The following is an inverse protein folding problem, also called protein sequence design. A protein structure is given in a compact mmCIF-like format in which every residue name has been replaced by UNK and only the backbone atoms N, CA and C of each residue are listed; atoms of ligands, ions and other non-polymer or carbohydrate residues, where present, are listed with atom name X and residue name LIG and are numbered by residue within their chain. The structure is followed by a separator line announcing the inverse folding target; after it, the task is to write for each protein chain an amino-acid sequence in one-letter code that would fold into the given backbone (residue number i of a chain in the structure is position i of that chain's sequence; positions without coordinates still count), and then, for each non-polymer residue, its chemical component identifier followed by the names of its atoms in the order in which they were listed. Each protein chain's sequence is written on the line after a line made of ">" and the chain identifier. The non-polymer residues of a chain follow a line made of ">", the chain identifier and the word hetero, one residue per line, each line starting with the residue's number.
data_IF_929168357292
#
_entry.id   IF_929168357292
#
_cell.length_a   1.000
_cell.length_b   1.000
_cell.length_c   1.000
_cell.angle_alpha   90.00
_cell.angle_beta   90.00
_cell.angle_gamma   90.00
#
_symmetry.space_group_name_H-M   'P 1'
#
loop_
_entity.id
_entity.type
_entity.pdbx_description
1 polymer ?
#
# COMPACT_ATOMS: atom_id res chain seq x y z
N UNK A 1 6.46 -26.01 -27.39
CA UNK A 1 5.40 -26.13 -27.31
C UNK A 1 4.71 -25.84 -28.52
N UNK A 2 3.72 -26.90 -28.67
CA UNK A 2 2.89 -26.43 -30.50
C UNK A 2 1.78 -25.50 -29.67
N UNK A 3 1.15 -24.48 -31.12
CA UNK A 3 0.03 -23.37 -30.73
C UNK A 3 -0.99 -24.52 -30.54
N UNK A 4 -1.20 -25.70 -31.70
CA UNK A 4 -2.73 -26.40 -30.97
C UNK A 4 -3.01 -26.79 -29.52
N UNK A 5 -1.74 -27.35 -29.76
CA UNK A 5 -1.54 -27.80 -27.95
C UNK A 5 -2.06 -26.86 -26.83
N UNK A 6 -1.38 -25.94 -27.02
CA UNK A 6 -2.06 -24.83 -26.04
C UNK A 6 -3.00 -24.00 -26.14
N UNK A 7 -3.74 -24.31 -27.45
CA UNK A 7 -5.52 -23.63 -27.81
C UNK A 7 -5.86 -24.31 -27.11
N UNK A 8 -5.84 -25.55 -27.57
CA UNK A 8 -6.49 -27.56 -26.70
C UNK A 8 -6.65 -27.08 -25.02
N UNK A 9 -5.57 -26.56 -24.37
CA UNK A 9 -6.01 -26.59 -23.17
C UNK A 9 -6.36 -25.34 -22.53
N UNK A 10 -6.19 -24.07 -23.25
CA UNK A 10 -7.02 -22.73 -22.89
C UNK A 10 -8.10 -23.57 -23.18
N UNK A 11 -8.71 -23.39 -24.31
CA UNK A 11 -10.17 -23.46 -24.38
C UNK A 11 -11.23 -24.57 -23.67
N UNK A 12 -9.79 -25.90 -22.87
CA UNK A 12 -10.59 -26.78 -21.90
C UNK A 12 -10.76 -25.63 -20.31
N UNK A 13 -9.75 -24.46 -20.30
CA UNK A 13 -9.95 -23.70 -19.52
C UNK A 13 -8.95 -23.39 -18.23
N UNK A 14 -7.90 -24.48 -18.64
CA UNK A 14 -7.06 -24.41 -17.66
C UNK A 14 -6.44 -22.97 -18.04
N UNK A 15 -5.80 -22.52 -16.53
CA UNK A 15 -4.83 -21.89 -16.05
C UNK A 15 -3.70 -21.75 -16.40
N UNK A 16 -2.51 -20.13 -17.28
CA UNK A 16 -1.39 -20.72 -17.02
C UNK A 16 -0.82 -21.14 -15.90
N UNK A 17 -1.03 -21.19 -14.81
CA UNK A 17 -0.35 -21.95 -13.74
C UNK A 17 -1.00 -23.35 -13.99
N UNK A 18 -1.55 -24.10 -14.17
CA UNK A 18 -1.83 -25.66 -14.33
C UNK A 18 -1.42 -26.29 -15.32
N UNK A 19 -1.60 -25.40 -16.63
CA UNK A 19 -0.27 -25.41 -17.74
C UNK A 19 1.31 -25.37 -17.50
N UNK A 20 1.66 -24.28 -16.71
CA UNK A 20 3.28 -24.20 -16.34
C UNK A 20 3.27 -25.28 -15.80
N UNK A 21 2.41 -26.18 -14.77
CA UNK A 21 2.13 -26.97 -13.96
C UNK A 21 2.99 -28.74 -14.67
N UNK A 22 1.89 -29.03 -15.30
CA UNK A 22 1.71 -29.57 -16.33
C UNK A 22 3.04 -30.15 -17.60
N UNK A 23 3.40 -28.70 -17.85
CA UNK A 23 4.45 -28.55 -18.89
C UNK A 23 6.09 -28.60 -18.40
N UNK A 24 6.29 -28.50 -16.97
CA UNK A 24 6.82 -28.23 -15.87
C UNK A 24 8.04 -27.01 -16.07
N UNK A 25 7.13 -25.95 -16.32
CA UNK A 25 7.51 -24.34 -17.05
C UNK A 25 6.63 -23.85 -15.91
N UNK A 26 7.41 -22.53 -15.54
CA UNK A 26 6.70 -21.05 -14.85
C UNK A 26 6.02 -20.59 -16.15
N UNK A 27 4.71 -19.95 -15.31
CA UNK A 27 3.54 -19.93 -15.86
C UNK A 27 3.92 -18.69 -16.35
N UNK A 28 4.84 -17.77 -16.20
CA UNK A 28 5.41 -16.58 -17.19
C UNK A 28 5.77 -17.18 -19.11
N UNK A 29 6.76 -18.21 -18.77
CA UNK A 29 6.65 -18.79 -19.55
C UNK A 29 5.70 -19.43 -21.04
N UNK A 30 5.28 -19.89 -20.12
CA UNK A 30 3.82 -19.86 -20.67
C UNK A 30 2.68 -18.39 -21.23
N UNK A 31 2.86 -18.35 -20.48
CA UNK A 31 2.00 -16.49 -21.05
C UNK A 31 3.30 -16.04 -22.02
N UNK A 32 4.14 -16.24 -22.13
CA UNK A 32 4.95 -15.66 -23.45
C UNK A 32 4.80 -16.46 -24.02
N UNK A 33 4.60 -17.97 -24.67
CA UNK A 33 4.10 -18.75 -26.20
C UNK A 33 3.11 -18.34 -26.10
N UNK A 34 1.72 -18.36 -25.63
CA UNK A 34 0.20 -17.27 -25.70
C UNK A 34 0.67 -16.28 -26.51
N UNK A 35 1.13 -14.88 -26.15
CA UNK A 35 1.59 -14.32 -26.86
C UNK A 35 2.31 -14.51 -28.24
N UNK A 36 3.43 -15.40 -28.12
CA UNK A 36 4.21 -15.59 -29.60
C UNK A 36 3.08 -16.27 -30.09
N UNK A 37 1.94 -16.88 -30.06
CA UNK A 37 1.25 -17.53 -31.13
C UNK A 37 -0.24 -16.29 -30.90
N UNK A 38 -0.44 -15.63 -30.48
CA UNK A 38 -1.47 -15.09 -30.85
C UNK A 38 -3.03 -15.55 -30.28
N UNK A 39 -2.61 -16.58 -28.97
CA UNK A 39 -3.71 -17.16 -28.52
C UNK A 39 -4.24 -16.33 -26.96
N UNK A 40 -5.37 -16.32 -27.30
CA UNK A 40 -6.66 -15.67 -25.91
C UNK A 40 -6.20 -16.27 -24.71
N UNK A 41 -5.84 -16.45 -23.33
CA UNK A 41 -5.91 -17.33 -22.20
C UNK A 41 -7.69 -16.83 -22.29
N UNK A 42 -7.97 -17.98 -21.74
CA UNK A 42 -9.83 -18.03 -21.43
C UNK A 42 -10.22 -17.45 -20.18
N UNK A 43 -8.94 -16.93 -19.71
CA UNK A 43 -9.27 -15.97 -18.26
C UNK A 43 -8.31 -14.64 -18.69
N UNK A 44 -8.57 -13.78 -19.55
CA UNK A 44 -8.23 -12.45 -18.93
C UNK A 44 -8.96 -11.93 -18.26
N UNK A 45 -10.27 -12.33 -18.14
CA UNK A 45 -11.15 -11.55 -17.92
C UNK A 45 -11.64 -11.32 -16.38
N UNK A 46 -10.79 -12.41 -15.34
CA UNK A 46 -11.19 -12.12 -14.02
C UNK A 46 -10.41 -10.68 -13.33
N UNK A 47 -9.99 -9.90 -13.84
CA UNK A 47 -9.24 -8.87 -13.47
C UNK A 47 -8.80 -7.48 -14.48
N UNK A 48 -10.02 -7.78 -15.56
CA UNK A 48 -10.28 -6.65 -16.13
C UNK A 48 -11.44 -6.01 -15.48
N UNK A 49 -11.17 -4.90 -14.66
CA UNK A 49 -12.47 -4.57 -14.23
C UNK A 49 -13.49 -4.04 -15.42
N UNK A 50 -14.65 -4.88 -14.86
CA UNK A 50 -16.28 -4.48 -15.41
C UNK A 50 -15.77 -3.27 -15.99
N UNK A 51 -15.94 -2.55 -16.86
CA UNK A 51 -15.95 -1.47 -17.53
C UNK A 51 -17.09 -0.35 -17.27
N UNK A 52 -16.25 0.76 -16.99
CA UNK A 52 -17.42 2.18 -16.21
C UNK A 52 -18.07 2.13 -17.33
N UNK A 53 -18.92 2.18 -17.27
CA UNK A 53 -19.97 2.87 -19.10
C UNK A 53 -19.81 4.66 -18.65
N UNK A 54 -18.55 4.97 -19.39
CA UNK A 54 -18.17 6.64 -19.39
C UNK A 54 -19.36 7.68 -19.36
N UNK A 55 -20.50 7.09 -19.90
CA UNK A 55 -21.26 7.67 -20.35
C UNK A 55 -22.57 8.21 -19.24
N UNK A 56 -22.70 7.09 -18.95
CA UNK A 56 -23.35 6.65 -17.06
C UNK A 56 -22.76 7.91 -16.49
N UNK A 57 -21.28 7.06 -15.98
CA UNK A 57 -20.59 8.16 -14.77
C UNK A 57 -20.78 9.52 -15.45
N UNK A 58 -20.20 10.13 -16.63
CA UNK A 58 -20.86 11.27 -16.55
C UNK A 58 -21.67 12.00 -16.70
N UNK A 59 -23.22 11.31 -16.67
CA UNK A 59 -24.66 11.75 -16.29
C UNK A 59 -24.42 11.43 -14.67
N UNK A 60 -24.56 10.84 -14.22
CA UNK A 60 -24.30 11.06 -12.47
C UNK A 60 -23.58 11.93 -12.01
N UNK A 61 -22.00 11.84 -12.73
CA UNK A 61 -21.11 13.59 -12.16
C UNK A 61 -22.26 14.31 -12.41
N UNK A 62 -22.95 14.50 -13.64
CA UNK A 62 -23.83 15.52 -13.97
C UNK A 62 -24.96 16.04 -13.01
N UNK A 63 -25.53 15.02 -12.78
CA UNK A 63 -26.28 14.76 -11.55
C UNK A 63 -25.67 15.46 -10.14
N UNK A 64 -24.55 15.50 -10.22
CA UNK A 64 -24.14 16.26 -8.80
C UNK A 64 -23.89 14.76 -7.53
N UNK A 65 -23.71 14.00 -7.98
CA UNK A 65 -23.51 12.96 -6.88
C UNK A 65 -21.75 12.37 -6.41
N UNK A 66 -21.78 12.04 -5.37
CA UNK A 66 -20.37 12.14 -5.16
C UNK A 66 -19.65 10.62 -5.34
N UNK A 67 -18.49 10.32 -5.01
CA UNK A 67 -17.64 9.21 -5.69
C UNK A 67 -18.34 8.28 -5.46
N UNK A 68 -18.71 7.90 -4.08
CA UNK A 68 -19.25 7.05 -3.43
C UNK A 68 -20.52 6.48 -3.65
N UNK A 69 -21.80 7.64 -4.42
CA UNK A 69 -22.64 7.41 -4.61
C UNK A 69 -23.07 6.92 -6.10
N UNK A 70 -22.14 7.46 -7.20
CA UNK A 70 -21.98 6.97 -8.53
C UNK A 70 -21.25 5.29 -8.39
N UNK A 71 -20.48 5.23 -7.58
CA UNK A 71 -19.95 3.53 -7.37
C UNK A 71 -20.72 2.87 -6.66
N UNK A 72 -21.86 3.18 -5.90
CA UNK A 72 -22.98 2.70 -5.33
C UNK A 72 -23.95 2.29 -6.46
N UNK A 73 -24.33 3.14 -7.24
CA UNK A 73 -25.24 3.34 -8.39
C UNK A 73 -24.75 2.53 -9.54
N UNK A 74 -23.26 2.38 -10.14
CA UNK A 74 -22.42 1.91 -10.79
C UNK A 74 -22.32 0.16 -10.39
N UNK A 75 -22.22 0.44 -8.83
CA UNK A 75 -21.60 -1.63 -8.50
C UNK A 75 -20.55 -1.70 -8.81
N UNK A 76 -19.61 -0.72 -8.71
CA UNK A 76 -18.44 -0.90 -8.19
C UNK A 76 -17.63 0.07 -7.30
N UNK A 77 -16.19 -0.38 -6.82
CA UNK A 77 -15.16 0.40 -5.82
C UNK A 77 -15.65 1.66 -5.94
N UNK A 78 -15.35 2.94 -5.11
CA UNK A 78 -15.13 4.59 -5.26
C UNK A 78 -13.73 4.61 -6.11
N UNK A 79 -12.80 3.45 -5.41
CA UNK A 79 -11.43 3.71 -6.03
C UNK A 79 -11.61 3.28 -7.76
N UNK A 80 -12.56 2.92 -8.42
CA UNK A 80 -12.54 2.32 -9.56
C UNK A 80 -13.41 3.45 -10.34
N UNK A 81 -13.88 4.27 -9.74
CA UNK A 81 -14.67 5.60 -10.39
C UNK A 81 -14.01 6.60 -10.20
N UNK A 82 -13.25 6.40 -9.55
CA UNK A 82 -11.97 7.63 -8.98
C UNK A 82 -10.93 7.63 -10.18
N UNK A 83 -10.81 6.24 -10.70
CA UNK A 83 -9.57 6.01 -11.73
C UNK A 83 -10.47 6.91 -13.21
N UNK A 84 -11.74 6.24 -13.53
CA UNK A 84 -12.07 6.44 -14.49
C UNK A 84 -12.76 7.81 -14.98
N UNK A 85 -13.03 8.14 -13.45
CA UNK A 85 -13.27 9.99 -13.68
C UNK A 85 -11.85 11.16 -14.04
N UNK A 86 -10.68 10.18 -13.19
CA UNK A 86 -9.39 10.88 -14.00
C UNK A 86 -9.01 10.66 -15.27
N UNK A 87 -9.46 9.98 -16.20
CA UNK A 87 -8.94 8.87 -17.42
C UNK A 87 -10.13 9.87 -18.39
N UNK A 88 -11.63 10.18 -17.93
CA UNK A 88 -12.47 11.07 -18.49
C UNK A 88 -12.65 12.57 -18.07
N UNK A 89 -11.80 12.94 -17.44
CA UNK A 89 -11.48 14.29 -17.24
C UNK A 89 -12.73 14.85 -15.98
N UNK A 90 -13.07 14.27 -15.50
CA UNK A 90 -14.67 14.53 -14.95
C UNK A 90 -14.71 14.56 -13.52
N UNK A 91 -15.07 15.95 -12.73
CA UNK A 91 -14.95 16.40 -11.37
C UNK A 91 -16.81 15.82 -10.76
N UNK A 92 -16.41 15.88 -9.81
CA UNK A 92 -17.71 15.91 -8.69
C UNK A 92 -17.85 17.66 -8.44
N UNK A 93 -19.05 18.67 -8.50
CA UNK A 93 -19.26 19.12 -8.15
C UNK A 93 -18.66 19.42 -6.86
N UNK A 94 -18.43 18.67 -5.72
CA UNK A 94 -17.47 19.21 -4.54
C UNK A 94 -16.01 19.57 -4.48
N UNK A 95 -15.99 18.23 -5.83
CA UNK A 95 -13.74 18.70 -6.11
C UNK A 95 -13.94 19.95 -7.29
N UNK A 96 -14.96 20.42 -7.65
CA UNK A 96 -14.86 21.82 -8.81
C UNK A 96 -14.90 22.57 -7.38
N UNK A 97 -15.73 22.81 -6.38
CA UNK A 97 -16.23 23.77 -5.38
C UNK A 97 -14.54 23.76 -4.71
N UNK A 98 -14.21 22.40 -4.27
CA UNK A 98 -12.85 22.47 -3.79
C UNK A 98 -11.50 23.53 -4.35
N UNK A 99 -11.71 22.92 -5.51
CA UNK A 99 -10.61 23.23 -6.23
C UNK A 99 -10.77 24.98 -6.23
N UNK A 100 -11.84 25.40 -6.97
CA UNK A 100 -12.91 27.06 -6.64
C UNK A 100 -12.29 27.86 -5.56
N UNK A 101 -12.20 27.02 -4.16
CA UNK A 101 -12.32 27.47 -2.87
C UNK A 101 -10.79 27.35 -2.54
N UNK A 102 -10.16 27.10 -3.25
CA UNK A 102 -8.32 26.82 -2.64
C UNK A 102 -9.24 25.90 -1.54
N UNK A 103 -7.59 25.50 -0.97
CA UNK A 103 -7.44 24.68 0.73
C UNK A 103 -7.43 26.19 1.13
N UNK A 104 -9.04 26.32 1.74
CA UNK A 104 -10.01 27.03 2.80
C UNK A 104 -9.27 26.15 4.33
N UNK A 105 -9.03 26.35 5.11
CA UNK A 105 -9.31 26.20 6.36
C UNK A 105 -9.93 26.86 7.21
N UNK A 106 -11.42 26.30 7.40
CA UNK A 106 -12.01 27.42 8.17
C UNK A 106 -13.02 28.77 7.18
N UNK A 107 -12.92 28.48 5.86
CA UNK A 107 -13.70 30.08 5.29
C UNK A 107 -12.48 31.14 4.88
N UNK A 108 -11.09 30.68 5.40
CA UNK A 108 -9.75 31.77 5.05
C UNK A 108 -8.81 31.21 4.00
N UNK A 109 -8.58 31.81 3.05
CA UNK A 109 -7.70 31.22 2.44
C UNK A 109 -6.37 30.60 3.56
N UNK A 110 -5.68 29.41 3.18
CA UNK A 110 -4.57 29.19 3.78
C UNK A 110 -4.13 30.35 3.63
N UNK A 111 -3.75 31.25 5.04
CA UNK A 111 -2.71 32.51 4.91
C UNK A 111 -1.50 32.12 5.01
N UNK A 112 -0.91 32.81 3.32
CA UNK A 112 0.33 32.36 2.92
C UNK A 112 1.56 33.63 3.91
N UNK A 113 2.08 33.04 4.57
CA UNK A 113 2.64 33.58 5.47
C UNK A 113 3.79 33.94 5.65
N UNK A 114 4.70 34.21 6.41
CA UNK A 114 6.13 34.19 6.21
C UNK A 114 6.58 33.13 7.47
N UNK A 115 7.22 32.01 7.73
CA UNK A 115 7.97 31.45 8.14
C UNK A 115 9.43 32.11 8.14
N UNK A 116 9.70 32.03 9.35
CA UNK A 116 11.66 32.59 9.46
C UNK A 116 12.25 31.49 9.25
N UNK A 117 11.92 30.04 9.22
CA UNK A 117 12.59 29.05 9.26
C UNK A 117 12.31 28.38 7.07
N UNK A 118 10.81 28.72 6.86
CA UNK A 118 10.75 28.18 5.44
C UNK A 118 9.92 28.99 4.69
N UNK A 119 10.44 30.37 4.51
CA UNK A 119 10.08 31.58 3.75
C UNK A 119 8.46 31.43 4.06
N UNK A 120 7.61 31.62 2.73
CA UNK A 120 6.37 31.86 2.32
C UNK A 120 5.54 30.76 2.25
N UNK A 121 4.92 30.12 2.98
CA UNK A 121 4.15 28.84 2.87
C UNK A 121 2.79 28.94 3.77
N UNK A 122 1.89 27.87 3.67
CA UNK A 122 0.63 27.47 3.86
C UNK A 122 1.02 27.51 5.72
N UNK A 123 0.14 28.66 6.65
CA UNK A 123 0.05 28.61 7.91
C UNK A 123 -1.46 27.69 7.77
N UNK A 124 -1.65 27.08 9.37
CA UNK A 124 -2.86 26.24 9.90
C UNK A 124 -3.29 26.82 11.19
N UNK A 125 -4.78 27.50 11.29
CA UNK A 125 -5.42 27.85 12.38
C UNK A 125 -5.22 26.69 13.57
N UNK A 126 -4.51 27.21 14.54
CA UNK A 126 -4.30 26.42 15.97
C UNK A 126 -4.84 27.39 17.34
N UNK A 127 -6.78 27.34 17.63
CA UNK A 127 -7.10 28.05 18.23
C UNK A 127 -6.61 29.72 17.75
N UNK A 128 -6.11 30.41 19.07
CA UNK A 128 -6.25 31.95 18.69
C UNK A 128 -5.11 32.03 17.59
N UNK A 129 -3.81 31.07 17.58
CA UNK A 129 -2.74 31.16 16.93
C UNK A 129 -2.71 30.92 15.41
N UNK A 130 -1.95 31.49 14.75
CA UNK A 130 -1.62 30.62 13.08
C UNK A 130 -0.53 29.83 13.18
N UNK A 131 -0.26 28.57 12.53
CA UNK A 131 1.30 27.90 12.54
C UNK A 131 1.41 27.31 11.52
N UNK A 132 2.74 27.50 10.84
CA UNK A 132 3.35 27.38 9.35
C UNK A 132 3.07 25.63 9.33
N UNK A 133 2.50 25.35 8.50
CA UNK A 133 2.48 23.96 7.76
C UNK A 133 3.77 23.19 8.01
N UNK A 134 4.60 23.80 7.43
CA UNK A 134 6.06 22.85 7.22
C UNK A 134 6.48 22.59 8.34
N UNK A 135 6.39 23.25 9.37
CA UNK A 135 7.00 23.44 10.74
C UNK A 135 5.91 22.53 11.54
N UNK A 136 4.77 22.30 11.28
CA UNK A 136 3.65 21.22 12.24
C UNK A 136 4.34 19.75 11.12
N UNK A 137 4.35 19.48 9.97
CA UNK A 137 4.69 18.17 9.27
C UNK A 137 6.07 18.00 10.13
N UNK A 138 7.44 18.74 10.00
CA UNK A 138 8.53 18.13 11.02
C UNK A 138 8.34 17.78 12.01
N UNK A 139 7.54 18.62 13.01
CA UNK A 139 7.43 18.41 14.30
C UNK A 139 6.22 16.91 14.61
N UNK A 140 6.07 16.38 13.98
CA UNK A 140 5.03 15.06 13.48
C UNK A 140 6.61 14.45 13.16
N UNK A 141 7.23 14.29 12.41
CA UNK A 141 7.91 13.87 12.01
C UNK A 141 9.09 13.23 12.98
N UNK A 142 9.42 14.75 13.54
CA UNK A 142 10.39 14.40 15.00
C UNK A 142 9.44 13.41 16.06
N UNK A 143 8.57 13.67 16.25
CA UNK A 143 7.76 13.18 17.71
C UNK A 143 7.45 11.38 16.81
N UNK A 144 7.76 11.08 15.61
CA UNK A 144 7.01 10.03 15.34
C UNK A 144 8.74 9.13 15.09
N UNK A 145 9.62 10.20 14.88
CA UNK A 145 11.42 9.11 14.94
C UNK A 145 11.62 8.89 16.09
N UNK A 146 11.55 9.38 17.22
CA UNK A 146 11.18 9.31 18.48
C UNK A 146 10.32 8.21 19.15
N UNK A 147 9.26 8.39 18.50
CA UNK A 147 8.11 7.34 19.24
C UNK A 147 9.48 5.86 18.59
N UNK A 148 8.99 6.11 17.27
CA UNK A 148 9.81 4.42 16.90
C UNK A 148 11.60 4.16 17.08
N UNK A 149 11.71 5.06 17.97
CA UNK A 149 13.14 4.77 18.16
C UNK A 149 13.18 4.47 19.77
N UNK A 150 12.03 4.70 20.54
CA UNK A 150 11.81 4.17 22.13
C UNK A 150 11.22 2.62 21.99
N UNK A 151 9.75 2.32 21.00
CA UNK A 151 10.16 0.84 20.27
C UNK A 151 10.65 0.43 20.10
N UNK A 152 11.88 0.65 19.13
CA UNK A 152 12.86 -0.13 18.64
C UNK A 152 13.64 -0.73 19.46
N UNK A 153 14.24 -0.35 20.63
CA UNK A 153 14.75 -0.36 21.86
C UNK A 153 14.09 -0.97 22.70
N UNK A 154 12.62 -1.12 23.11
CA UNK A 154 12.28 -1.54 24.05
C UNK A 154 11.95 -3.31 23.41
N UNK A 155 12.05 -2.84 21.69
CA UNK A 155 11.93 -4.54 21.30
C UNK A 155 13.14 -5.08 20.98
N UNK A 156 14.11 -4.62 21.51
CA UNK A 156 15.48 -5.25 21.46
C UNK A 156 16.49 -4.69 20.48
N UNK A 157 16.38 -3.83 20.08
CA UNK A 157 16.92 -2.82 19.05
C UNK A 157 17.92 -3.32 17.80
N UNK A 158 17.15 -4.70 17.71
CA UNK A 158 17.45 -5.38 16.05
C UNK A 158 16.66 -6.47 15.61
N UNK A 159 16.81 -6.71 14.34
CA UNK A 159 15.84 -7.71 13.88
C UNK A 159 16.36 -8.66 14.58
N UNK A 160 14.94 -9.40 14.79
CA UNK A 160 15.13 -10.86 15.04
C UNK A 160 15.40 -12.21 14.50
N UNK A 161 15.60 -11.62 13.11
CA UNK A 161 16.00 -13.20 11.92
C UNK A 161 17.42 -12.96 11.35
N UNK A 162 17.99 -11.47 11.25
CA UNK A 162 19.41 -11.50 11.37
C UNK A 162 19.88 -10.56 11.20
N UNK A 163 20.06 -10.08 12.40
CA UNK A 163 20.27 -9.20 13.57
C UNK A 163 20.78 -7.97 13.31
N UNK A 164 20.21 -7.39 11.70
CA UNK A 164 20.36 -5.79 11.46
C UNK A 164 20.15 -5.01 12.88
N UNK A 165 20.66 -4.20 13.03
CA UNK A 165 20.93 -2.89 13.64
C UNK A 165 21.56 -1.50 14.00
N UNK A 166 22.22 -1.59 12.16
CA UNK A 166 22.60 -0.34 12.04
C UNK A 166 21.51 0.95 11.47
N UNK A 167 20.49 0.77 10.82
CA UNK A 167 19.12 2.09 10.75
C UNK A 167 18.67 1.36 11.36
N UNK A 168 17.42 2.25 12.32
CA UNK A 168 16.20 2.50 13.15
C UNK A 168 15.39 2.56 11.44
N UNK A 169 15.45 3.01 10.57
CA UNK A 169 14.93 3.33 9.32
C UNK A 169 14.18 2.66 8.59
N UNK A 170 15.13 1.21 8.60
CA UNK A 170 14.93 0.17 8.38
C UNK A 170 14.60 -1.05 8.60
N UNK A 171 14.10 -0.69 10.20
CA UNK A 171 13.67 -1.82 11.50
C UNK A 171 12.18 -1.71 11.19
N UNK A 172 11.13 -2.50 10.60
CA UNK A 172 9.95 -2.59 10.80
C UNK A 172 9.46 -3.76 11.66
N UNK A 173 7.85 -3.16 12.50
CA UNK A 173 7.02 -4.00 13.28
C UNK A 173 6.27 -4.88 12.55
N UNK A 174 6.49 -5.94 12.48
CA UNK A 174 5.76 -7.11 11.33
C UNK A 174 4.90 -7.35 12.58
N UNK A 175 3.93 -7.78 12.34
CA UNK A 175 2.32 -8.25 13.09
C UNK A 175 2.12 -9.92 12.82
N UNK A 176 2.83 -10.67 14.42
CA UNK A 176 2.06 -12.28 13.88
C UNK A 176 1.41 -12.80 13.69
N UNK A 177 -0.30 -12.09 13.79
CA UNK A 177 -1.56 -12.38 13.35
C UNK A 177 -1.65 -10.73 12.90
N UNK A 178 -2.13 -11.22 11.45
CA UNK A 178 -2.56 -10.13 10.64
C UNK A 178 -4.04 -9.41 11.23
N UNK A 179 -4.91 -10.20 11.69
CA UNK A 179 -5.94 -10.03 12.28
C UNK A 179 -6.09 -9.74 13.91
N UNK A 180 -5.11 -9.44 14.59
CA UNK A 180 -4.65 -8.60 15.40
C UNK A 180 -4.55 -7.68 15.48
N UNK A 181 -4.30 -7.19 14.50
CA UNK A 181 -3.84 -5.37 14.60
C UNK A 181 -5.07 -4.57 14.58
N UNK A 182 -5.12 -3.73 15.44
CA UNK A 182 -5.94 -1.90 15.85
C UNK A 182 -5.38 -1.39 14.81
N UNK A 183 -4.02 -0.93 14.59
CA UNK A 183 -3.75 0.27 13.33
C UNK A 183 -1.90 -0.36 12.97
N UNK A 184 -1.31 0.35 11.79
CA UNK A 184 -0.39 0.11 11.32
C UNK A 184 0.90 1.09 12.57
N UNK A 185 1.66 0.39 12.77
CA UNK A 185 2.95 1.43 13.51
C UNK A 185 3.86 1.25 12.08
N UNK A 186 3.15 1.44 11.05
CA UNK A 186 4.76 2.03 9.86
C UNK A 186 4.52 3.85 9.94
N UNK A 187 5.30 3.74 8.82
CA UNK A 187 5.90 5.43 8.71
C UNK A 187 4.72 6.19 9.02
N UNK A 188 3.58 5.73 8.22
CA UNK A 188 2.69 7.04 8.07
C UNK A 188 1.80 7.27 8.92
N UNK A 189 2.13 6.61 10.93
CA UNK A 189 1.76 7.62 11.99
C UNK A 189 1.53 6.42 12.77
N UNK A 190 2.66 6.98 13.96
CA UNK A 190 1.94 6.85 15.40
C UNK A 190 2.05 8.59 15.80
N UNK A 191 0.33 9.29 15.24
CA UNK A 191 -0.22 10.45 16.08
C UNK A 191 -0.89 10.18 17.39
N UNK A 192 -0.50 8.71 18.04
CA UNK A 192 -1.12 8.02 19.02
C UNK A 192 -0.48 8.27 20.58
N UNK A 193 -0.61 7.90 21.29
CA UNK A 193 -0.14 8.19 22.77
C UNK A 193 1.21 7.30 22.44
N UNK A 194 2.66 7.57 23.24
CA UNK A 194 3.34 6.34 23.50
C UNK A 194 2.82 4.96 23.88
N UNK A 195 1.79 4.91 24.78
CA UNK A 195 1.54 3.82 26.27
C UNK A 195 0.67 3.27 24.76
N UNK A 196 -0.47 3.94 23.97
CA UNK A 196 -1.20 2.71 22.52
C UNK A 196 -0.24 2.38 21.92
N UNK A 197 1.17 2.91 21.46
CA UNK A 197 1.78 2.43 20.82
C UNK A 197 2.75 1.31 21.08
N UNK A 198 3.11 0.87 22.27
CA UNK A 198 3.71 0.64 23.02
C UNK A 198 2.82 -1.09 22.78
N UNK A 199 1.17 -1.10 23.37
CA UNK A 199 -0.03 -1.82 23.31
C UNK A 199 0.28 -2.44 22.17
N UNK A 200 0.48 -1.89 20.94
CA UNK A 200 0.15 -2.47 19.69
C UNK A 200 1.72 -2.84 19.48
N UNK A 201 2.91 -2.43 19.64
CA UNK A 201 4.38 -3.21 19.06
C UNK A 201 4.09 -4.41 20.11
N UNK A 202 3.96 -4.46 21.38
CA UNK A 202 3.95 -5.94 21.62
C UNK A 202 3.26 -7.22 20.82
N UNK A 203 2.63 -6.73 20.23
CA UNK A 203 1.87 -8.07 19.13
C UNK A 203 2.74 -7.45 17.53
N UNK A 204 3.86 -7.21 17.83
CA UNK A 204 4.56 -7.70 16.55
C UNK A 204 6.42 -7.72 16.89
N UNK A 205 7.05 -8.70 15.91
CA UNK A 205 8.45 -8.65 15.98
C UNK A 205 8.98 -7.57 15.47
N UNK A 206 10.22 -7.44 15.58
CA UNK A 206 11.10 -6.86 14.60
C UNK A 206 11.78 -7.04 13.99
N UNK A 207 11.46 -7.11 12.76
CA UNK A 207 12.28 -7.30 11.70
C UNK A 207 13.36 -5.75 10.77
N UNK A 208 13.93 -6.41 9.78
CA UNK A 208 14.41 -5.53 8.82
C UNK A 208 13.45 -5.64 7.65
N UNK A 209 13.95 -4.71 6.73
CA UNK A 209 13.16 -4.73 5.74
C UNK A 209 12.86 -5.98 4.62
N UNK A 210 14.21 -6.05 4.86
CA UNK A 210 14.38 -7.29 4.28
C UNK A 210 13.80 -9.25 4.53
N UNK A 211 14.06 -8.97 5.84
CA UNK A 211 13.35 -10.21 6.41
C UNK A 211 11.77 -9.98 6.54
N UNK A 212 11.34 -8.77 6.79
CA UNK A 212 10.13 -8.44 7.09
C UNK A 212 9.73 -8.78 5.78
N UNK A 213 9.87 -8.53 3.87
CA UNK A 213 9.44 -8.90 3.11
C UNK A 213 9.60 -10.55 3.02
N UNK A 214 10.55 -11.29 3.42
CA UNK A 214 10.84 -12.68 3.47
C UNK A 214 9.53 -13.25 4.05
N UNK A 215 9.40 -12.90 5.30
CA UNK A 215 8.34 -13.84 5.98
C UNK A 215 6.73 -13.01 5.02
N UNK A 216 6.89 -11.87 4.76
CA UNK A 216 5.40 -11.53 3.90
C UNK A 216 5.73 -12.69 2.85
N UNK A 217 6.82 -13.11 2.22
CA UNK A 217 6.67 -13.55 1.17
C UNK A 217 7.13 -15.17 1.37
N UNK A 218 6.66 -15.61 2.27
CA UNK A 218 7.13 -16.71 3.24
C UNK A 218 8.28 -17.63 2.85
N UNK A 219 9.33 -17.11 2.64
CA UNK A 219 10.20 -17.22 2.47
C UNK A 219 10.82 -17.46 4.07
N UNK A 220 11.09 -17.07 4.81
CA UNK A 220 10.96 -16.90 6.89
C UNK A 220 9.68 -17.17 7.39
N UNK A 221 10.03 -18.73 8.05
CA UNK A 221 8.77 -18.59 9.10
C UNK A 221 9.27 -18.41 10.49
N UNK A 222 8.55 -17.64 10.92
CA UNK A 222 8.87 -16.61 12.58
C UNK A 222 8.00 -17.97 13.00
N UNK A 223 8.97 -18.77 14.08
CA UNK A 223 8.80 -19.32 14.96
C UNK A 223 7.25 -18.99 15.96
N UNK A 224 6.34 -19.59 15.96
CA UNK A 224 5.26 -18.69 17.23
C UNK A 224 5.14 -19.94 18.58
N UNK A 225 6.36 -19.11 19.40
CA UNK A 225 6.54 -19.49 20.56
C UNK A 225 8.08 -18.71 20.81
N UNK A 226 8.15 -19.03 22.39
CA UNK A 226 9.80 -18.53 23.55
C UNK A 226 10.50 -19.80 22.83
N UNK A 227 11.50 -19.90 21.83
CA UNK A 227 13.19 -20.20 21.55
C UNK A 227 13.30 -20.17 20.54
N UNK A 228 14.30 -18.50 20.50
CA UNK A 228 14.98 -18.66 19.18
C UNK A 228 16.09 -19.36 19.03
N UNK A 229 15.79 -20.74 18.31
CA UNK A 229 16.63 -21.60 17.32
C UNK A 229 16.63 -21.37 16.05
N UNK A 230 18.08 -20.73 15.79
CA UNK A 230 18.79 -20.40 14.13
C UNK A 230 18.02 -21.02 13.46
N UNK A 231 17.26 -20.39 12.14
CA UNK A 231 16.83 -20.92 11.05
C UNK A 231 18.61 -20.90 10.33
N UNK A 232 18.96 -21.73 9.76
CA UNK A 232 20.21 -21.73 8.75
C UNK A 232 19.92 -21.41 8.00
N UNK A 233 20.46 -20.35 7.27
CA UNK A 233 20.50 -19.79 6.18
C UNK A 233 20.80 -20.66 5.11
N UNK A 234 20.00 -21.10 4.21
CA UNK A 234 20.52 -22.27 2.88
C UNK A 234 21.97 -21.52 2.17
N UNK A 235 22.78 -21.40 2.32
CA UNK A 235 24.27 -21.46 1.73
C UNK A 235 23.54 -21.48 0.12
N UNK A 236 23.83 -20.31 -0.66
CA UNK A 236 24.36 -20.47 -2.27
C UNK A 236 25.27 -20.94 -2.39
N UNK A 237 25.18 -22.08 -2.96
CA UNK A 237 26.20 -23.21 -3.89
C UNK A 237 25.96 -22.26 -4.96
N UNK A 238 27.32 -21.38 -5.24
CA UNK A 238 27.71 -21.17 -6.65
C UNK A 238 28.37 -22.28 -7.27
N UNK A 239 27.75 -22.49 -8.02
CA UNK A 239 28.26 -22.75 -9.56
C UNK A 239 29.38 -22.15 -10.41
N UNK A 240 30.53 -22.84 -10.21
CA UNK A 240 31.48 -22.53 -11.03
C UNK A 240 31.61 -22.28 -12.55
#
# INVERSE_FOLDING_TARGET
>A
MGREELERWLSQGESLAQIGVRVGKHPSTVGYWVRKHGLAAARRDRHAPRGVDGDELRRLVAAGMSQNAAAGALGVSPSTVRYWMGRLGLETGRMTRRRERGTQVDGAPAALLTCERHGQVTFHRRGERYRCGRCASEAVARRRRRVKRILVQEAGGRCCVCGYDRYLGALEFHHLDPRSKAFSLSAAGVTRSLAKARVEAAKCVLLCANCHAEVEGGIVTLASGSEATNVSRPVATDPG
#
